data_IF_999575781647
#
_entry.id   IF_999575781647
#
_cell.length_a   1.000
_cell.length_b   1.000
_cell.length_c   1.000
_cell.angle_alpha   90.00
_cell.angle_beta   90.00
_cell.angle_gamma   90.00
#
_symmetry.space_group_name_H-M   'P 1'
#
loop_
_entity.id
_entity.type
_entity.pdbx_description
1 polymer ?
#
# COMPACT_ATOMS: atom_id res chain seq x y z
N UNK A 1 17.61 11.17 -6.51
CA UNK A 1 16.98 12.78 -5.80
C UNK A 1 18.25 12.78 -5.18
N UNK A 2 18.00 14.87 -4.88
CA UNK A 2 18.87 14.93 -3.58
C UNK A 2 17.69 14.64 -2.20
N UNK A 3 19.17 13.96 -1.32
CA UNK A 3 18.22 13.67 0.54
C UNK A 3 16.90 14.98 0.82
N UNK A 4 17.01 16.24 0.80
CA UNK A 4 15.56 16.59 0.99
C UNK A 4 14.74 16.27 0.11
N UNK A 5 14.66 16.36 -1.15
CA UNK A 5 13.72 15.75 -2.18
C UNK A 5 12.93 14.68 -1.87
N UNK A 6 13.43 13.72 -1.12
CA UNK A 6 13.42 12.22 -0.65
C UNK A 6 12.56 12.37 0.99
N UNK A 7 12.88 13.26 1.86
CA UNK A 7 12.26 13.55 2.61
C UNK A 7 10.85 14.01 2.59
N UNK A 8 10.69 15.46 1.87
CA UNK A 8 9.65 15.64 1.22
C UNK A 8 8.69 14.72 1.01
N UNK A 9 9.02 14.27 -0.26
CA UNK A 9 8.57 13.47 -1.04
C UNK A 9 8.09 12.18 -0.41
N UNK A 10 8.51 11.27 0.92
CA UNK A 10 8.23 10.49 1.48
C UNK A 10 6.95 10.80 2.58
N UNK A 11 7.26 12.23 2.65
CA UNK A 11 6.23 12.94 4.25
C UNK A 11 5.37 12.82 3.43
N UNK A 12 5.04 13.57 2.06
CA UNK A 12 3.80 13.52 1.42
C UNK A 12 3.07 12.28 0.78
N UNK A 13 3.89 11.24 0.58
CA UNK A 13 3.48 9.79 0.53
C UNK A 13 2.84 9.27 1.84
N UNK A 14 3.32 9.63 2.94
CA UNK A 14 2.63 9.09 4.10
C UNK A 14 1.51 10.02 4.42
N UNK A 15 1.26 10.98 4.14
CA UNK A 15 -0.08 12.00 4.69
C UNK A 15 -1.13 11.37 3.12
N UNK A 16 -0.62 10.94 1.85
CA UNK A 16 -1.29 10.40 1.16
C UNK A 16 -2.15 8.97 1.28
N UNK A 17 -0.94 8.39 2.44
CA UNK A 17 -1.33 7.06 2.62
C UNK A 17 -2.51 7.53 3.79
N UNK A 18 -2.35 7.85 4.83
CA UNK A 18 -3.25 7.82 5.63
C UNK A 18 -4.75 8.60 5.63
N UNK A 19 -4.75 9.64 4.77
CA UNK A 19 -5.74 10.13 3.90
C UNK A 19 -6.72 8.91 3.17
N UNK A 20 -5.88 7.97 2.10
CA UNK A 20 -6.22 7.06 1.61
C UNK A 20 -7.10 6.28 2.31
N UNK A 21 -5.94 5.52 3.44
CA UNK A 21 -6.43 4.46 3.97
C UNK A 21 -8.05 5.23 4.78
N UNK A 22 -7.80 6.35 5.77
CA UNK A 22 -8.95 7.12 6.17
C UNK A 22 -10.29 7.05 5.40
N UNK A 23 -10.33 7.69 4.13
CA UNK A 23 -11.72 7.70 3.27
C UNK A 23 -11.92 6.41 3.27
N UNK A 24 -11.09 5.31 3.00
CA UNK A 24 -11.82 4.17 2.61
C UNK A 24 -12.16 3.38 3.47
N UNK A 25 -11.78 3.53 4.71
CA UNK A 25 -11.76 3.21 6.41
C UNK A 25 -13.15 3.37 6.72
N UNK A 26 -13.67 5.17 6.82
CA UNK A 26 -14.78 5.58 6.94
C UNK A 26 -15.64 5.50 5.91
N UNK A 27 -16.28 4.82 5.23
CA UNK A 27 -16.51 4.21 3.40
C UNK A 27 -17.75 3.76 4.27
N UNK A 28 -18.87 4.29 4.02
CA UNK A 28 -20.19 3.19 4.55
C UNK A 28 -20.41 2.07 3.90
N UNK A 29 -19.83 2.04 2.14
CA UNK A 29 -19.90 0.67 2.25
C UNK A 29 -18.46 -0.22 2.52
N UNK A 30 -17.24 0.37 3.11
CA UNK A 30 -16.88 -0.71 3.56
C UNK A 30 -16.54 -0.79 4.91
N UNK A 31 -17.47 -0.07 5.60
CA UNK A 31 -18.02 -0.34 6.94
C UNK A 31 -18.90 -1.56 7.30
N UNK A 32 -19.90 -1.66 6.20
CA UNK A 32 -20.91 -2.78 5.82
C UNK A 32 -20.25 -3.68 5.29
N UNK A 33 -19.47 -3.67 4.47
CA UNK A 33 -18.92 -5.02 4.18
C UNK A 33 -17.98 -5.90 5.25
N UNK A 34 -17.19 -5.44 6.21
CA UNK A 34 -16.33 -5.63 7.14
C UNK A 34 -17.58 -5.97 8.43
N UNK A 35 -18.61 -5.66 8.56
CA UNK A 35 -19.44 -5.67 9.50
C UNK A 35 -19.23 -5.05 10.95
N UNK A 36 -19.40 -3.16 10.73
CA UNK A 36 -18.00 -2.78 11.38
C UNK A 36 -18.97 -2.70 12.81
N UNK A 37 -20.13 -2.72 13.00
CA UNK A 37 -21.10 -2.24 13.81
C UNK A 37 -20.89 -3.33 15.08
N UNK A 38 -20.39 -4.58 14.33
CA UNK A 38 -20.30 -5.54 15.03
C UNK A 38 -19.07 -6.34 15.93
N UNK A 39 -17.77 -5.15 15.26
CA UNK A 39 -16.31 -5.36 15.52
C UNK A 39 -16.27 -4.99 16.90
N UNK A 40 -15.05 -5.26 17.84
CA UNK A 40 -14.77 -5.08 19.13
C UNK A 40 -13.88 -3.49 18.63
N UNK A 41 -13.39 -2.40 19.26
CA UNK A 41 -12.36 -1.05 18.88
C UNK A 41 -11.08 -1.83 18.39
N UNK A 42 -10.57 -2.80 19.06
CA UNK A 42 -9.34 -3.94 18.91
C UNK A 42 -9.69 -4.40 17.66
N UNK A 43 -10.42 -4.62 17.38
CA UNK A 43 -10.72 -5.38 15.61
C UNK A 43 -11.03 -4.47 14.37
N UNK A 44 -11.65 -3.57 14.59
CA UNK A 44 -11.75 -2.06 13.93
C UNK A 44 -9.88 -1.24 14.05
N UNK A 45 -9.32 -1.13 15.12
CA UNK A 45 -8.07 -0.90 14.94
C UNK A 45 -7.07 -1.63 14.28
N UNK A 46 -7.06 -2.83 14.19
CA UNK A 46 -6.50 -3.97 13.65
C UNK A 46 -6.93 -4.01 12.00
N UNK A 47 -8.27 -3.87 11.39
CA UNK A 47 -8.66 -3.65 10.38
C UNK A 47 -7.72 -2.52 9.17
N UNK A 48 -8.03 -1.35 10.20
CA UNK A 48 -7.32 0.07 9.59
C UNK A 48 -5.77 -0.17 9.58
N UNK A 49 -5.41 -0.41 10.78
CA UNK A 49 -3.51 -0.88 10.44
C UNK A 49 -3.12 -2.08 9.27
N UNK A 50 -3.88 -2.76 9.20
CA UNK A 50 -4.20 -3.89 8.03
C UNK A 50 -4.06 -2.75 6.64
N UNK A 51 -5.49 -1.72 6.49
CA UNK A 51 -5.24 -0.61 5.52
C UNK A 51 -3.97 -0.24 4.87
N UNK A 52 -3.50 0.47 6.25
CA UNK A 52 -2.02 1.78 6.18
C UNK A 52 -0.57 0.83 5.56
N UNK A 53 -0.65 -0.68 6.29
CA UNK A 53 0.40 -1.30 5.89
C UNK A 53 0.72 -1.99 4.24
N UNK A 54 -1.00 -2.37 3.80
CA UNK A 54 -1.18 -2.41 2.81
C UNK A 54 -0.56 -1.27 1.49
N UNK A 55 -0.99 -0.21 1.87
CA UNK A 55 -0.46 0.59 0.87
C UNK A 55 1.19 0.99 1.31
N UNK A 56 1.47 0.83 2.20
CA UNK A 56 3.38 0.77 2.32
C UNK A 56 3.55 -0.10 2.00
N UNK A 57 2.67 -1.47 2.14
CA UNK A 57 3.38 -2.69 0.53
C UNK A 57 3.24 -2.49 -0.64
N UNK A 58 2.38 -1.51 -0.93
CA UNK A 58 1.85 -0.90 -2.39
C UNK A 58 3.74 0.25 -2.78
N UNK A 59 3.92 0.66 -1.84
CA UNK A 59 5.38 1.31 -2.09
C UNK A 59 6.27 0.46 -2.22
N UNK A 60 6.36 -0.77 -1.15
CA UNK A 60 7.99 -1.74 -1.33
C UNK A 60 7.64 -2.47 -2.61
N UNK A 61 5.91 -2.93 -2.93
CA UNK A 61 6.16 -3.61 -4.06
C UNK A 61 6.22 -2.58 -5.75
N UNK A 62 6.73 -1.74 -5.51
CA UNK A 62 6.65 -0.48 -6.68
C UNK A 62 8.36 -0.25 -6.61
N UNK A 63 8.97 -0.37 -5.43
CA UNK A 63 10.47 -0.53 -5.10
C UNK A 63 10.92 -2.08 -5.93
N UNK A 64 10.47 -2.95 -5.42
CA UNK A 64 10.77 -3.93 -6.44
C UNK A 64 11.00 -3.73 -7.59
N UNK A 65 9.97 -3.48 -8.75
CA UNK A 65 9.91 -2.90 -9.78
C UNK A 65 11.17 -2.52 -10.29
N UNK A 66 11.20 -0.94 -9.62
CA UNK A 66 11.73 0.16 -9.78
C UNK A 66 13.01 0.93 -9.05
N UNK A 67 14.58 -0.12 -8.96
CA UNK A 67 15.33 0.01 -7.82
C UNK A 67 15.91 1.76 -7.41
N UNK A 68 15.19 2.31 -8.70
CA UNK A 68 15.45 3.90 -8.24
C UNK A 68 14.78 4.13 -7.40
N UNK A 69 13.27 3.73 -6.73
CA UNK A 69 12.52 3.86 -5.35
C UNK A 69 13.08 3.42 -4.24
N UNK A 70 13.91 2.48 -4.26
CA UNK A 70 14.47 1.87 -3.02
C UNK A 70 14.65 2.85 -1.61
N UNK A 71 15.37 4.14 -1.99
CA UNK A 71 15.66 4.86 -1.11
C UNK A 71 14.07 5.58 -0.79
N UNK A 72 13.33 5.79 -1.67
CA UNK A 72 11.94 6.22 -1.33
C UNK A 72 11.05 5.22 -0.69
N UNK A 73 11.17 4.20 -0.55
CA UNK A 73 10.72 3.25 0.24
C UNK A 73 10.93 3.09 1.56
N UNK A 74 12.25 3.12 1.58
CA UNK A 74 12.95 3.18 3.25
C UNK A 74 12.48 4.62 3.74
N UNK A 75 12.51 5.53 3.42
CA UNK A 75 12.34 7.57 3.71
C UNK A 75 10.75 7.07 4.08
N UNK A 76 9.96 6.35 3.47
CA UNK A 76 8.63 6.33 3.09
C UNK A 76 8.39 5.55 4.84
N UNK A 77 8.62 4.77 4.63
CA UNK A 77 9.01 3.75 5.86
C UNK A 77 9.46 4.94 7.07
N UNK A 78 10.25 5.12 7.20
CA UNK A 78 10.70 5.68 8.31
C UNK A 78 10.02 7.11 9.08
N UNK A 79 9.56 7.85 7.62
CA UNK A 79 8.47 9.19 7.97
C UNK A 79 7.31 8.42 8.52
N UNK A 80 6.69 7.47 7.87
CA UNK A 80 5.59 6.90 8.80
C UNK A 80 5.22 6.67 10.31
N UNK A 81 6.58 6.10 10.49
CA UNK A 81 6.93 5.28 11.81
C UNK A 81 7.42 6.86 13.00
N UNK A 82 8.11 7.97 12.30
CA UNK A 82 7.75 9.19 12.59
C UNK A 82 6.60 9.80 12.83
N UNK A 83 6.18 9.88 12.00
CA UNK A 83 4.60 10.54 12.44
C UNK A 83 4.00 9.89 13.54
N UNK A 84 3.56 8.04 13.33
CA UNK A 84 3.07 7.47 14.38
C UNK A 84 3.87 8.09 15.56
N UNK A 85 5.29 8.07 15.92
CA UNK A 85 5.90 9.12 17.31
C UNK A 85 5.30 10.10 17.64
N UNK A 86 5.15 11.34 16.76
CA UNK A 86 4.99 12.31 16.90
C UNK A 86 3.20 12.83 17.20
N UNK A 87 2.38 11.72 16.83
CA UNK A 87 1.10 10.98 17.35
C UNK A 87 0.73 10.83 18.49
N UNK A 88 2.03 10.56 19.46
CA UNK A 88 1.83 9.96 20.54
C UNK A 88 2.22 8.60 21.00
N UNK A 89 2.58 7.62 19.58
CA UNK A 89 2.84 6.06 20.12
C UNK A 89 3.84 5.78 20.39
N UNK A 90 3.41 4.82 21.62
CA UNK A 90 4.96 4.82 22.52
C UNK A 90 5.36 3.51 21.80
N UNK A 91 6.63 3.95 21.94
CA UNK A 91 8.09 3.05 21.31
C UNK A 91 7.46 1.28 21.14
N UNK A 92 6.84 0.85 22.25
CA UNK A 92 6.53 -0.42 22.66
C UNK A 92 5.64 -0.92 21.20
N UNK A 93 4.67 0.00 20.60
CA UNK A 93 3.87 0.15 19.49
C UNK A 93 4.69 0.06 18.18
N UNK A 94 5.42 1.41 18.12
CA UNK A 94 6.85 1.48 17.04
C UNK A 94 6.71 0.27 16.45
N UNK A 95 8.16 -0.40 17.41
CA UNK A 95 8.46 -1.76 17.53
C UNK A 95 7.54 -2.87 16.96
N UNK A 96 5.75 -2.92 17.60
CA UNK A 96 5.27 -3.70 16.58
C UNK A 96 5.00 -3.65 15.41
N UNK A 97 4.82 -2.25 15.07
CA UNK A 97 4.83 -1.39 13.45
C UNK A 97 5.70 -2.24 12.71
N UNK A 98 7.49 -2.04 12.99
CA UNK A 98 8.19 -2.23 12.35
C UNK A 98 8.01 -4.19 12.41
N UNK A 99 8.01 -4.46 13.44
CA UNK A 99 7.05 -6.05 13.18
C UNK A 99 6.73 -6.22 11.83
N UNK A 100 5.29 -5.45 12.08
CA UNK A 100 3.98 -5.99 11.10
C UNK A 100 4.29 -5.66 9.68
N UNK A 101 5.27 -4.39 9.45
CA UNK A 101 5.27 -3.74 8.18
C UNK A 101 6.69 -4.62 7.92
N UNK A 102 7.69 -5.02 8.39
CA UNK A 102 8.84 -6.50 8.00
C UNK A 102 7.55 -7.79 7.28
N UNK A 103 6.52 -8.35 8.28
CA UNK A 103 6.52 -9.65 7.64
C UNK A 103 5.40 -9.19 6.74
N UNK A 104 4.91 -8.44 6.36
CA UNK A 104 3.86 -8.07 5.35
C UNK A 104 4.69 -7.73 3.88
N UNK A 105 5.68 -7.20 3.96
CA UNK A 105 6.58 -6.85 2.86
C UNK A 105 7.34 -8.20 2.51
N UNK A 106 7.87 -9.15 3.52
CA UNK A 106 8.49 -10.15 2.90
C UNK A 106 7.01 -11.45 2.50
N UNK A 107 5.52 -11.54 3.02
CA UNK A 107 4.71 -12.26 2.57
C UNK A 107 4.36 -11.72 0.87
N UNK A 108 3.88 -10.23 0.99
CA UNK A 108 3.74 -9.80 -0.20
C UNK A 108 4.74 -10.34 -0.97
N UNK A 109 5.84 -10.04 -1.25
CA UNK A 109 7.38 -9.80 -1.96
C UNK A 109 7.32 -11.59 -2.51
N UNK A 110 6.67 -12.41 -2.11
CA UNK A 110 6.96 -13.79 -2.62
C UNK A 110 5.50 -14.43 -2.81
N UNK A 111 4.12 -13.87 -2.66
CA UNK A 111 3.23 -13.79 -3.60
C UNK A 111 3.18 -12.92 -4.86
N UNK A 112 3.82 -11.36 -4.49
CA UNK A 112 3.82 -11.06 -5.93
C UNK A 112 5.15 -11.56 -6.91
N UNK A 113 5.91 -12.26 -6.46
CA UNK A 113 6.47 -13.19 -7.71
C UNK A 113 5.94 -14.38 -8.16
N UNK A 114 5.18 -14.75 -6.99
CA UNK A 114 3.70 -15.76 -7.77
C UNK A 114 2.83 -15.44 -8.65
N UNK A 115 2.43 -14.42 -8.50
CA UNK A 115 1.58 -13.70 -9.08
C UNK A 115 1.98 -13.56 -10.50
N UNK A 116 3.03 -12.81 -10.29
CA UNK A 116 3.66 -12.29 -11.66
C UNK A 116 4.03 -13.50 -12.54
N UNK A 117 4.82 -14.77 -12.01
CA UNK A 117 4.80 -16.06 -12.52
C UNK A 117 3.70 -16.37 -13.27
N UNK A 118 2.72 -16.71 -12.52
CA UNK A 118 1.38 -16.86 -12.99
C UNK A 118 0.76 -16.24 -13.94
N UNK A 119 0.80 -15.16 -14.00
CA UNK A 119 0.07 -13.75 -15.19
C UNK A 119 0.68 -13.79 -16.60
N UNK A 120 1.66 -14.58 -16.78
CA UNK A 120 2.17 -14.94 -17.80
C UNK A 120 1.35 -16.06 -18.84
N UNK A 121 0.12 -16.88 -18.09
CA UNK A 121 -0.87 -17.43 -18.63
C UNK A 121 -2.32 -16.57 -18.30
N UNK A 122 -2.24 -15.22 -18.34
CA UNK A 122 -3.22 -14.48 -18.89
C UNK A 122 -3.30 -14.39 -19.81
N UNK A 123 -4.17 -14.72 -20.49
CA UNK A 123 -4.17 -14.47 -22.05
C UNK A 123 -4.69 -13.34 -22.82
N UNK A 124 -5.49 -12.42 -21.53
CA UNK A 124 -6.45 -11.10 -22.15
C UNK A 124 -5.08 -10.05 -21.64
N UNK A 125 -3.82 -10.34 -21.22
CA UNK A 125 -2.92 -9.15 -20.82
C UNK A 125 -2.34 -9.42 -22.07
N UNK A 126 -2.17 -9.77 -23.09
CA UNK A 126 -1.30 -10.37 -24.16
C UNK A 126 0.35 -10.12 -23.90
N UNK A 127 1.29 -9.30 -24.81
CA UNK A 127 2.72 -8.90 -24.93
C UNK A 127 2.63 -7.63 -23.65
N UNK A 128 1.96 -7.70 -23.12
CA UNK A 128 1.24 -5.81 -22.61
C UNK A 128 1.91 -6.20 -20.99
N UNK A 129 3.86 -5.98 -21.11
CA UNK A 129 4.31 -6.43 -19.76
C UNK A 129 3.83 -5.34 -18.90
N UNK A 130 4.09 -4.45 -18.72
CA UNK A 130 3.44 -3.19 -18.04
C UNK A 130 2.48 -3.49 -17.44
N UNK A 131 1.56 -3.77 -17.87
CA UNK A 131 0.02 -4.11 -17.66
C UNK A 131 -0.25 -5.10 -16.61
N UNK A 132 0.84 -5.98 -17.10
CA UNK A 132 0.97 -7.29 -16.00
C UNK A 132 1.47 -7.01 -14.73
N UNK A 133 2.65 -6.32 -14.97
CA UNK A 133 3.26 -6.00 -13.28
C UNK A 133 2.51 -5.25 -12.23
N UNK A 134 1.79 -4.26 -13.18
CA UNK A 134 0.34 -3.27 -12.15
C UNK A 134 -0.39 -4.36 -11.51
N UNK A 135 -1.18 -4.90 -12.43
CA UNK A 135 -2.23 -6.03 -11.95
C UNK A 135 -1.85 -7.19 -11.36
N UNK A 136 -0.25 -7.57 -11.28
CA UNK A 136 0.27 -8.45 -10.03
C UNK A 136 0.02 -8.10 -9.16
N UNK A 137 0.68 -6.65 -8.81
CA UNK A 137 0.79 -5.52 -7.26
C UNK A 137 -0.83 -5.42 -7.03
N UNK A 138 -1.64 -4.91 -7.94
CA UNK A 138 -3.01 -5.21 -7.16
C UNK A 138 -3.77 -6.55 -6.72
N UNK A 139 -4.01 -7.28 -7.84
CA UNK A 139 -3.84 -8.80 -6.85
C UNK A 139 -3.43 -9.25 -6.09
N UNK A 140 -2.04 -9.30 -6.03
CA UNK A 140 -1.31 -9.25 -4.64
C UNK A 140 -1.94 -8.74 -3.52
N UNK A 141 -1.76 -7.38 -3.66
CA UNK A 141 -2.70 -6.66 -2.41
C UNK A 141 -3.54 -6.63 -1.61
N UNK A 142 -4.59 -6.59 -3.31
CA UNK A 142 -6.00 -7.42 -2.92
C UNK A 142 -6.40 -8.56 -1.74
N UNK A 143 -5.76 -9.78 -2.23
CA UNK A 143 -5.86 -10.90 -1.86
C UNK A 143 -5.00 -11.19 -0.50
N UNK A 144 -4.18 -10.19 -0.42
CA UNK A 144 -3.48 -10.29 0.96
C UNK A 144 -4.07 -9.72 2.11
N UNK A 145 -4.50 -8.24 1.67
CA UNK A 145 -5.52 -7.03 2.36
C UNK A 145 -6.94 -8.02 2.72
N UNK A 146 -7.36 -8.68 1.90
CA UNK A 146 -8.60 -9.58 2.56
C UNK A 146 -8.48 -10.39 3.40
N UNK A 147 -7.72 -11.18 3.05
CA UNK A 147 -6.95 -12.73 3.60
C UNK A 147 -6.86 -11.97 5.42
N UNK A 148 -5.70 -11.33 5.07
CA UNK A 148 -5.57 -10.60 6.52
C UNK A 148 -7.05 -9.48 7.48
N UNK A 149 -7.70 -8.92 7.02
CA UNK A 149 -9.03 -8.17 7.47
C UNK A 149 -9.97 -9.49 7.65
N UNK A 150 -10.12 -10.79 6.76
CA UNK A 150 -11.11 -11.76 7.25
C UNK A 150 -9.83 -13.08 8.07
N UNK A 151 -9.01 -12.33 8.72
CA UNK A 151 -8.28 -14.06 9.07
C UNK A 151 -7.96 -14.98 8.74
N UNK A 152 -7.79 -14.94 7.01
CA UNK A 152 -7.90 -16.06 6.27
C UNK A 152 -8.89 -16.86 6.14
N UNK A 153 -10.25 -16.56 5.98
CA UNK A 153 -11.61 -16.89 5.72
C UNK A 153 -11.78 -16.38 4.65
N UNK A 154 -11.78 -16.43 3.49
CA UNK A 154 -11.75 -15.64 2.27
C UNK A 154 -13.11 -16.12 1.75
N UNK A 155 -14.46 -15.76 1.37
CA UNK A 155 -15.04 -16.53 0.17
C UNK A 155 -14.56 -15.54 -1.30
N UNK A 156 -14.75 -16.83 -2.34
CA UNK A 156 -14.63 -16.40 -3.71
C UNK A 156 -15.86 -15.43 -3.66
N UNK A 157 -16.96 -15.20 -3.69
CA UNK A 157 -17.83 -13.81 -3.79
C UNK A 157 -17.57 -12.70 -2.68
N UNK A 158 -16.83 -12.65 -1.67
CA UNK A 158 -16.93 -11.84 -0.95
C UNK A 158 -16.35 -10.40 -1.07
N UNK A 159 -17.77 -9.40 -0.97
CA UNK A 159 -17.87 -7.97 -1.21
C UNK A 159 -17.19 -7.06 -1.28
N UNK A 160 -15.96 -7.82 -0.39
CA UNK A 160 -14.54 -6.68 -0.29
C UNK A 160 -13.68 -6.50 -1.29
N UNK A 161 -13.76 -7.90 -1.86
CA UNK A 161 -12.24 -7.92 -2.93
C UNK A 161 -12.65 -6.95 -3.83
N UNK A 162 -13.95 -6.67 -4.58
CA UNK A 162 -13.77 -5.38 -5.50
C UNK A 162 -13.97 -4.54 -5.39
N UNK A 163 -13.79 -4.02 -3.49
CA UNK A 163 -13.87 -2.58 -3.28
C UNK A 163 -12.15 -2.53 -2.84
N UNK A 164 -11.46 -3.23 -2.49
CA UNK A 164 -10.13 -3.12 -2.28
C UNK A 164 -9.49 -3.63 -3.44
N UNK A 165 -9.93 -3.85 -4.65
CA UNK A 165 -9.71 -3.54 -5.49
C UNK A 165 -9.73 -2.78 -6.65
N UNK A 166 -10.71 -2.04 -6.47
CA UNK A 166 -10.82 -0.42 -6.69
C UNK A 166 -9.99 0.50 -5.95
N UNK A 167 -9.94 0.37 -5.10
CA UNK A 167 -9.01 1.34 -4.10
C UNK A 167 -7.48 1.55 -4.20
N UNK A 168 -7.34 -0.13 -4.71
CA UNK A 168 -5.86 0.10 -4.82
C UNK A 168 -5.43 0.30 -5.82
N UNK A 169 -6.51 0.18 -7.32
CA UNK A 169 -6.23 0.52 -8.48
C UNK A 169 -6.23 2.63 -8.77
N UNK A 170 -6.96 2.99 -7.50
CA UNK A 170 -7.57 4.74 -7.37
C UNK A 170 -5.58 4.85 -6.73
N UNK A 171 -4.68 3.77 -5.81
CA UNK A 171 -3.84 4.44 -5.72
C UNK A 171 -2.53 4.24 -6.36
N UNK A 172 -2.89 3.46 -7.59
CA UNK A 172 -2.00 3.38 -8.61
C UNK A 172 -1.75 4.43 -9.29
N UNK A 173 -3.01 4.93 -9.84
CA UNK A 173 -3.17 6.32 -10.34
C UNK A 173 -2.42 7.55 -9.41
N UNK A 174 -2.82 7.71 -8.48
CA UNK A 174 -2.45 8.35 -7.37
C UNK A 174 -0.85 8.45 -6.74
N UNK A 175 -0.26 7.59 -7.13
CA UNK A 175 1.26 7.24 -7.01
C UNK A 175 1.91 7.63 -7.91
N UNK A 176 1.40 7.30 -9.30
CA UNK A 176 2.42 7.67 -10.73
C UNK A 176 2.17 9.33 -10.59
N UNK A 177 1.22 9.96 -10.02
CA UNK A 177 1.02 11.43 -10.13
C UNK A 177 1.76 11.95 -8.94
N UNK A 178 1.96 11.49 -7.95
CA UNK A 178 3.05 11.94 -6.53
C UNK A 178 4.10 11.69 -7.52
N UNK A 179 4.59 10.84 -8.14
CA UNK A 179 6.15 10.71 -8.06
C UNK A 179 6.43 11.68 -9.22
N UNK A 180 5.69 11.52 -10.62
CA UNK A 180 5.92 12.66 -11.44
C UNK A 180 5.82 14.14 -10.64
N UNK A 181 5.00 14.48 -9.88
CA UNK A 181 5.01 15.99 -9.32
C UNK A 181 6.38 16.18 -9.04
N UNK A 182 7.10 15.41 -7.97
CA UNK A 182 8.23 15.22 -7.60
C UNK A 182 9.07 15.00 -8.33
N UNK A 183 9.27 14.28 -9.53
CA UNK A 183 10.16 14.33 -10.34
C UNK A 183 10.19 15.60 -11.98
N UNK A 184 9.47 15.94 -12.10
CA UNK A 184 9.25 17.20 -12.63
C UNK A 184 9.84 18.11 -12.44
N UNK A 185 9.15 18.84 -10.67
CA UNK A 185 9.94 20.11 -9.77
C UNK A 185 11.45 20.15 -9.79
N UNK A 186 12.40 19.04 -10.81
CA UNK A 186 13.59 20.30 -11.12
C UNK A 186 12.80 21.44 -12.13
N UNK A 187 14.05 22.60 -11.48
CA UNK A 187 13.83 24.25 -12.24
C UNK A 187 14.77 23.49 -13.59
N UNK A 188 14.38 23.77 -14.59
CA UNK A 188 15.08 23.72 -15.94
C UNK A 188 15.98 24.94 -15.22
N UNK A 189 17.16 24.66 -15.26
CA UNK A 189 18.30 25.50 -15.15
C UNK A 189 18.17 26.16 -16.24
N UNK A 190 18.22 27.56 -15.43
CA UNK A 190 18.41 29.11 -16.70
C UNK A 190 19.83 28.76 -16.95
N UNK A 191 20.02 28.62 -17.76
CA UNK A 191 21.30 28.88 -18.85
C UNK A 191 22.52 29.68 -18.08
#
# INVERSE_FOLDING_TARGET
>A
MQSGDLTVTATRLVEVIAQISYDFWESERFRQAVGFSQLSRIEQDRIFNELEVTILGFVALQAEQYPLLIDLKQETVRSFLQVMRELGLEDQFIETWKLLIKVRFKEYKIDYRQVLKNSRAWGDLGDKERLRVVWARIETLTVNCLSHIRRGKVNKNDPLWNDLRKWLTMIELTFDKVIQTSMYRRPIGVC
#
